data_IF_132951792294
#
_entry.id   IF_132951792294
#
_cell.length_a   1.000
_cell.length_b   1.000
_cell.length_c   1.000
_cell.angle_alpha   90.00
_cell.angle_beta   90.00
_cell.angle_gamma   90.00
#
_symmetry.space_group_name_H-M   'P 1'
#
loop_
_entity.id
_entity.type
_entity.pdbx_description
1 polymer ?
#
# COMPACT_ATOMS: atom_id res chain seq x y z
N UNK A 1 3.65 -5.18 12.37
CA UNK A 1 4.32 -4.11 10.87
C UNK A 1 3.14 -2.93 10.48
N UNK A 2 3.84 -2.14 10.46
CA UNK A 2 3.38 -0.83 10.34
C UNK A 2 3.35 -0.08 8.73
N UNK A 3 2.29 -0.38 8.37
CA UNK A 3 2.17 0.74 6.66
C UNK A 3 1.17 1.64 6.58
N UNK A 4 1.22 2.38 5.89
CA UNK A 4 0.35 3.29 5.27
C UNK A 4 -0.17 3.42 3.76
N UNK A 5 -1.35 3.21 4.23
CA UNK A 5 -2.15 3.48 2.79
C UNK A 5 -2.95 4.55 2.60
N UNK A 6 -2.60 5.52 1.69
CA UNK A 6 -3.34 6.21 0.80
C UNK A 6 -3.63 6.16 0.00
N UNK A 7 -5.26 6.64 -0.83
CA UNK A 7 -5.59 7.07 -1.61
C UNK A 7 -5.39 8.28 -2.14
N UNK A 8 -4.70 8.26 -3.83
CA UNK A 8 -4.84 9.23 -4.41
C UNK A 8 -5.09 9.26 -6.22
N UNK A 9 -5.89 10.24 -6.41
CA UNK A 9 -6.14 10.00 -7.81
C UNK A 9 -6.63 8.85 -8.10
N UNK A 10 -7.09 8.24 -7.30
CA UNK A 10 -8.34 6.71 -7.97
C UNK A 10 -7.16 6.02 -7.84
N UNK A 11 -6.07 5.28 -7.20
CA UNK A 11 -5.49 4.35 -7.27
C UNK A 11 -4.84 4.55 -5.20
N UNK A 12 -4.19 3.65 -5.19
CA UNK A 12 -3.74 3.22 -3.75
C UNK A 12 -1.88 3.35 -3.93
N UNK A 13 -1.66 3.90 -2.85
CA UNK A 13 -0.21 4.11 -2.28
C UNK A 13 0.06 3.27 -1.36
N UNK A 14 0.72 2.83 -1.22
CA UNK A 14 0.98 2.02 0.44
C UNK A 14 2.62 2.63 0.62
N UNK A 15 2.87 2.60 1.72
CA UNK A 15 3.74 3.55 2.35
C UNK A 15 4.40 2.31 3.31
N UNK A 16 5.86 2.47 4.00
CA UNK A 16 6.33 1.84 5.34
C UNK A 16 5.91 2.78 6.90
N UNK A 17 6.83 2.39 7.54
CA UNK A 17 6.49 2.98 9.09
C UNK A 17 7.34 4.46 8.45
N UNK A 18 8.14 4.61 7.78
CA UNK A 18 9.39 5.59 8.00
C UNK A 18 9.44 6.59 6.53
N UNK A 19 7.65 6.23 6.03
CA UNK A 19 7.16 7.40 4.82
C UNK A 19 7.70 6.92 3.96
N UNK A 20 8.49 5.61 3.39
CA UNK A 20 9.27 5.34 2.35
C UNK A 20 7.90 4.68 1.33
N UNK A 21 7.85 4.53 -0.32
CA UNK A 21 7.43 3.97 -0.58
C UNK A 21 7.70 2.61 -1.18
N UNK A 22 6.27 1.64 -1.19
CA UNK A 22 6.58 0.31 -1.09
C UNK A 22 6.26 0.26 -2.90
N UNK A 23 4.70 0.69 -2.89
CA UNK A 23 4.44 -0.16 -3.97
C UNK A 23 2.86 0.82 -4.25
N UNK A 24 2.35 0.42 -5.22
CA UNK A 24 0.66 1.43 -5.68
C UNK A 24 0.22 0.04 -6.41
N UNK A 25 -1.29 0.15 -6.05
CA UNK A 25 -2.27 -0.87 -6.37
C UNK A 25 -3.41 -0.33 -7.14
N UNK A 26 -4.37 -0.96 -7.60
CA UNK A 26 -5.55 -0.35 -8.48
C UNK A 26 -6.41 -0.01 -7.22
N UNK A 27 -6.65 -0.71 -6.34
CA UNK A 27 -7.81 -0.49 -5.48
C UNK A 27 -7.33 -1.18 -3.73
N UNK A 28 -8.17 -1.15 -3.21
CA UNK A 28 -7.81 -1.67 -1.76
C UNK A 28 -7.47 -2.99 -1.09
N UNK A 29 -7.92 -3.94 -2.16
CA UNK A 29 -8.11 -5.07 -1.90
C UNK A 29 -6.89 -5.49 -2.48
N UNK A 30 -6.38 -5.26 -3.49
CA UNK A 30 -5.32 -5.47 -4.55
C UNK A 30 -4.08 -5.08 -3.22
N UNK A 31 -4.02 -4.02 -2.65
CA UNK A 31 -3.25 -3.41 -1.71
C UNK A 31 -2.82 -4.47 -0.89
N UNK A 32 -3.99 -4.61 -0.21
CA UNK A 32 -4.10 -5.56 1.01
C UNK A 32 -3.51 -7.02 0.46
N UNK A 33 -3.87 -7.49 -0.52
CA UNK A 33 -3.16 -8.87 -1.32
C UNK A 33 -1.72 -8.53 -1.17
N UNK A 34 -1.25 -7.49 -1.80
CA UNK A 34 0.08 -7.64 -2.18
C UNK A 34 0.83 -7.72 -0.67
N UNK A 35 0.16 -7.09 0.34
CA UNK A 35 0.63 -6.39 1.99
C UNK A 35 0.82 -7.71 2.35
N UNK A 36 0.27 -8.67 2.43
CA UNK A 36 0.14 -10.35 2.75
C UNK A 36 1.25 -11.33 2.23
N UNK A 37 1.21 -11.01 0.54
CA UNK A 37 2.07 -11.56 -0.02
C UNK A 37 3.42 -11.41 0.34
N UNK A 38 3.98 -10.15 0.79
CA UNK A 38 5.74 -9.74 1.03
C UNK A 38 5.39 -9.89 2.68
N UNK A 39 4.69 -10.06 3.20
CA UNK A 39 4.93 -10.38 4.74
C UNK A 39 5.82 -12.28 5.09
#
# INVERSE_FOLDING_TARGET
>A
MNYSIEYINGHIEVYDAQGGFLFSADNRQEALEELRDAA
#
